data_IF_800352641409
#
_entry.id   IF_800352641409
#
_cell.length_a   1.000
_cell.length_b   1.000
_cell.length_c   1.000
_cell.angle_alpha   90.00
_cell.angle_beta   90.00
_cell.angle_gamma   90.00
#
_symmetry.space_group_name_H-M   'P 1'
#
loop_
_entity.id
_entity.type
_entity.pdbx_description
1 polymer ?
#
# COMPACT_ATOMS: atom_id res chain seq x y z
N UNK A 1 38.91 23.04 13.03
CA UNK A 1 37.99 22.20 13.99
C UNK A 1 37.63 22.07 15.38
N UNK A 2 37.97 23.31 15.88
CA UNK A 2 37.46 24.19 17.17
C UNK A 2 36.22 24.92 17.22
N UNK A 3 35.70 25.96 16.03
CA UNK A 3 34.25 26.23 16.05
C UNK A 3 33.22 25.40 16.25
N UNK A 4 32.54 24.43 16.03
CA UNK A 4 32.28 23.46 15.48
C UNK A 4 31.07 23.12 16.83
N UNK A 5 32.23 23.21 18.22
CA UNK A 5 31.67 22.59 19.74
C UNK A 5 30.99 23.80 19.95
N UNK A 6 31.48 24.78 19.85
CA UNK A 6 30.56 25.93 20.77
C UNK A 6 29.48 26.62 20.35
N UNK A 7 29.07 26.21 20.01
CA UNK A 7 27.07 26.12 19.70
C UNK A 7 26.49 25.36 19.69
N UNK A 8 26.95 23.85 20.60
CA UNK A 8 25.76 23.04 20.84
C UNK A 8 25.55 23.24 21.96
N UNK A 9 24.23 23.65 21.96
CA UNK A 9 23.65 23.43 23.04
C UNK A 9 23.87 22.42 24.49
N UNK A 10 24.21 23.05 25.61
CA UNK A 10 24.41 22.15 26.92
C UNK A 10 23.31 21.57 27.68
N UNK A 11 24.16 20.55 27.81
CA UNK A 11 23.05 19.16 28.41
C UNK A 11 22.31 19.77 29.70
N UNK A 12 21.35 19.29 30.16
CA UNK A 12 21.30 19.66 31.44
C UNK A 12 21.97 19.54 32.95
N UNK A 13 22.51 17.88 32.55
CA UNK A 13 23.05 17.84 33.68
C UNK A 13 24.33 19.01 33.85
N UNK A 14 24.57 19.59 32.79
CA UNK A 14 26.21 20.44 32.64
C UNK A 14 25.71 21.97 33.23
N UNK A 15 24.67 22.15 32.88
CA UNK A 15 24.01 23.52 33.41
C UNK A 15 23.47 23.30 34.97
N UNK A 16 22.81 21.80 35.54
CA UNK A 16 23.08 21.42 36.90
C UNK A 16 24.10 21.81 36.98
N UNK A 17 25.41 20.73 36.65
CA UNK A 17 27.05 21.07 37.92
C UNK A 17 27.01 22.70 37.69
N UNK A 18 27.38 23.56 36.45
CA UNK A 18 27.81 24.43 36.76
C UNK A 18 26.94 25.71 37.79
N UNK A 19 25.62 25.16 38.39
CA UNK A 19 25.02 26.06 38.86
C UNK A 19 25.36 25.34 40.62
N UNK A 20 25.84 23.98 40.74
CA UNK A 20 26.25 23.39 41.90
C UNK A 20 27.76 24.07 42.06
N UNK A 21 28.50 24.40 41.02
CA UNK A 21 29.69 25.12 40.89
C UNK A 21 29.79 26.57 41.71
N UNK A 22 28.88 27.25 41.62
CA UNK A 22 28.50 28.27 41.28
C UNK A 22 27.76 28.69 42.71
N UNK A 23 27.19 28.24 43.54
CA UNK A 23 26.40 27.73 44.94
C UNK A 23 26.91 27.14 46.25
N UNK A 24 27.24 26.12 45.65
CA UNK A 24 27.86 24.76 46.44
C UNK A 24 29.39 25.36 46.88
N UNK A 25 30.09 26.05 45.52
CA UNK A 25 31.82 25.75 45.47
C UNK A 25 32.15 27.26 45.66
N UNK A 26 31.53 27.85 45.41
CA UNK A 26 32.13 29.28 45.66
C UNK A 26 32.94 29.93 44.21
N UNK A 27 32.66 28.89 42.77
CA UNK A 27 33.19 29.56 41.52
C UNK A 27 32.53 30.45 41.75
N UNK A 28 33.13 31.22 40.60
CA UNK A 28 33.19 32.61 40.03
C UNK A 28 32.26 32.32 38.48
N UNK A 29 31.72 33.51 38.45
CA UNK A 29 30.74 33.04 36.51
C UNK A 29 31.94 33.26 35.43
N UNK A 30 33.63 33.78 35.66
CA UNK A 30 34.79 33.70 35.09
C UNK A 30 35.13 32.44 34.97
N UNK A 31 35.34 31.78 36.53
CA UNK A 31 36.07 30.16 35.80
C UNK A 31 35.06 28.95 35.34
N UNK A 32 33.90 29.47 35.96
CA UNK A 32 32.82 28.80 35.16
C UNK A 32 32.94 28.67 33.72
N UNK A 33 32.76 29.85 33.49
CA UNK A 33 32.92 29.87 31.81
C UNK A 33 34.02 29.31 31.37
N UNK A 34 35.16 29.65 31.99
CA UNK A 34 36.38 28.45 31.41
C UNK A 34 36.37 27.05 31.30
N UNK A 35 35.80 26.55 32.58
CA UNK A 35 35.54 25.07 32.87
C UNK A 35 34.47 24.38 31.65
N UNK A 36 33.18 25.20 31.63
CA UNK A 36 32.22 24.53 30.86
C UNK A 36 32.47 24.83 28.84
N UNK A 37 33.87 25.66 29.04
CA UNK A 37 33.63 26.33 27.31
C UNK A 37 32.34 27.22 26.62
N UNK A 38 31.97 28.27 27.75
CA UNK A 38 30.77 28.72 27.41
C UNK A 38 31.57 30.05 27.86
N UNK A 39 30.79 31.25 27.38
CA UNK A 39 30.64 32.55 27.53
C UNK A 39 30.07 33.00 28.79
N UNK A 40 30.92 33.87 29.75
CA UNK A 40 29.97 34.15 30.98
C UNK A 40 28.73 35.06 30.74
N UNK A 41 28.37 35.40 29.63
CA UNK A 41 26.82 35.44 29.54
C UNK A 41 26.19 34.49 29.41
N UNK A 42 26.54 33.28 28.74
CA UNK A 42 25.64 32.12 29.08
C UNK A 42 25.68 31.28 30.34
N UNK A 43 26.95 31.39 31.24
CA UNK A 43 27.02 31.69 32.71
C UNK A 43 26.02 32.47 33.15
N UNK A 44 25.74 33.45 32.77
CA UNK A 44 25.07 34.57 34.13
C UNK A 44 23.57 34.02 33.86
N UNK A 45 23.02 33.45 32.36
CA UNK A 45 22.34 33.33 31.78
C UNK A 45 21.57 32.32 32.50
N UNK A 46 22.10 30.98 33.10
CA UNK A 46 21.57 30.02 33.60
C UNK A 46 21.68 30.25 34.74
N UNK A 47 22.39 30.94 35.71
CA UNK A 47 22.01 31.53 36.80
C UNK A 47 20.97 32.20 37.21
N UNK A 48 20.88 33.34 35.96
CA UNK A 48 19.85 34.52 36.32
C UNK A 48 18.47 33.59 35.93
N UNK A 49 18.29 32.28 35.12
CA UNK A 49 17.16 31.59 34.75
C UNK A 49 16.82 30.69 36.41
N UNK A 50 17.70 30.60 36.55
CA UNK A 50 17.52 29.14 37.84
C UNK A 50 17.25 30.66 39.74
N UNK A 51 17.55 31.37 39.31
CA UNK A 51 17.09 32.88 40.47
C UNK A 51 15.63 32.94 39.92
N UNK A 52 15.23 32.90 38.69
CA UNK A 52 13.86 33.15 38.63
C UNK A 52 12.71 32.01 38.76
N UNK A 53 13.17 31.41 38.25
CA UNK A 53 12.31 30.35 38.01
C UNK A 53 12.50 28.60 39.42
N UNK A 54 13.52 28.75 40.31
CA UNK A 54 13.90 27.86 40.76
C UNK A 54 14.48 26.75 39.89
N UNK A 55 14.49 26.43 38.72
CA UNK A 55 14.49 25.53 37.72
C UNK A 55 16.02 25.77 36.71
N UNK A 56 16.34 24.59 36.02
CA UNK A 56 17.48 24.95 35.11
C UNK A 56 17.04 24.45 34.17
N UNK A 57 15.85 23.83 33.85
CA UNK A 57 15.50 23.50 32.82
C UNK A 57 14.73 24.53 32.05
N UNK A 58 14.92 24.24 30.33
CA UNK A 58 14.20 25.01 29.95
C UNK A 58 12.82 25.56 29.89
N UNK A 59 12.20 26.39 30.45
CA UNK A 59 10.34 26.29 29.83
C UNK A 59 10.21 26.08 28.73
N UNK A 60 9.20 24.82 29.04
CA UNK A 60 8.52 24.37 27.50
C UNK A 60 7.70 26.41 27.03
N UNK A 61 8.14 26.88 26.21
CA UNK A 61 7.90 27.51 25.48
C UNK A 61 6.65 26.90 24.70
N UNK A 62 5.16 27.40 25.45
CA UNK A 62 4.11 26.83 24.13
C UNK A 62 4.00 27.92 23.16
N UNK A 63 4.60 27.19 22.19
CA UNK A 63 4.73 27.96 20.78
C UNK A 63 3.37 28.26 20.58
N UNK A 64 2.79 29.22 20.33
CA UNK A 64 1.49 29.68 19.93
C UNK A 64 1.59 29.79 18.14
N UNK A 65 1.09 27.74 18.17
CA UNK A 65 1.51 27.34 16.73
C UNK A 65 0.40 28.26 15.77
N UNK A 66 1.02 29.12 14.94
CA UNK A 66 0.14 29.80 13.69
C UNK A 66 -0.72 29.37 13.18
N UNK A 67 -1.15 27.94 12.99
CA UNK A 67 -2.24 27.01 12.69
C UNK A 67 -2.74 26.77 13.99
N UNK A 68 -4.04 27.02 14.73
CA UNK A 68 -4.70 26.58 15.35
C UNK A 68 -5.11 25.09 14.96
N UNK A 69 -5.61 24.23 15.79
CA UNK A 69 -6.39 22.97 15.77
C UNK A 69 -7.48 23.17 14.90
N UNK A 70 -8.23 23.85 14.97
CA UNK A 70 -9.14 24.65 13.92
C UNK A 70 -9.36 24.66 12.57
N UNK A 71 -7.75 25.17 12.85
CA UNK A 71 -7.18 25.42 10.89
C UNK A 71 -6.68 24.07 10.28
N UNK A 72 -5.85 23.05 11.42
CA UNK A 72 -5.54 22.07 11.03
C UNK A 72 -6.90 20.95 10.63
N UNK A 73 -7.81 20.76 11.37
CA UNK A 73 -9.16 20.04 11.16
C UNK A 73 -9.59 20.58 9.86
N UNK A 74 -9.89 21.77 9.76
CA UNK A 74 -10.34 22.51 8.13
C UNK A 74 -9.58 21.85 7.11
N UNK A 75 -8.60 21.56 7.35
CA UNK A 75 -7.32 21.69 6.03
C UNK A 75 -7.60 19.89 6.06
N UNK A 76 -8.27 19.29 6.84
CA UNK A 76 -8.56 17.70 6.79
C UNK A 76 -10.13 17.18 6.54
N UNK A 77 -10.94 18.26 6.84
CA UNK A 77 -12.26 18.41 6.08
C UNK A 77 -12.47 18.88 4.74
N UNK A 78 -11.23 19.46 4.40
CA UNK A 78 -11.12 20.10 2.85
C UNK A 78 -10.73 18.94 1.96
N UNK A 79 -9.58 17.88 2.84
CA UNK A 79 -9.24 17.05 2.01
C UNK A 79 -10.39 15.61 1.70
N UNK A 80 -11.10 16.12 2.84
CA UNK A 80 -12.47 14.78 2.85
C UNK A 80 -13.14 14.95 2.04
N UNK A 81 -13.51 15.93 1.87
CA UNK A 81 -14.75 16.87 0.53
C UNK A 81 -14.13 16.47 -0.36
N UNK A 82 -12.82 16.88 -0.90
CA UNK A 82 -11.79 17.07 -2.16
C UNK A 82 -10.97 16.26 -2.04
N UNK A 83 -10.57 14.52 -2.38
CA UNK A 83 -9.97 14.20 -2.22
C UNK A 83 -8.55 13.84 -2.78
N UNK A 84 -9.23 14.93 -4.14
CA UNK A 84 -7.94 14.62 -5.38
C UNK A 84 -7.15 15.91 -5.31
N UNK A 85 -7.59 17.17 -4.23
CA UNK A 85 -6.78 18.63 -4.29
C UNK A 85 -5.28 18.21 -4.31
N UNK A 86 -4.31 18.94 -4.86
CA UNK A 86 -2.84 18.93 -4.96
C UNK A 86 -2.73 19.98 -3.48
N UNK A 87 -1.59 20.11 -3.14
CA UNK A 87 -0.97 21.00 -1.86
C UNK A 87 -1.23 22.50 -1.97
N UNK A 88 -0.93 22.85 -3.07
CA UNK A 88 -1.34 24.24 -4.14
C UNK A 88 -2.77 24.46 -3.70
N UNK A 89 -3.95 23.77 -4.46
CA UNK A 89 -5.04 23.86 -3.97
C UNK A 89 -5.34 23.69 -2.98
N UNK A 90 -4.81 23.49 -1.92
CA UNK A 90 -5.30 23.49 -0.83
C UNK A 90 -4.84 24.52 0.30
N UNK A 91 -3.61 25.24 0.07
CA UNK A 91 -3.07 26.20 0.32
C UNK A 91 -4.11 27.39 -0.29
N UNK A 92 -3.88 28.06 -1.31
CA UNK A 92 -5.23 28.44 -1.67
C UNK A 92 -6.44 28.08 -0.92
N UNK A 93 -7.58 27.45 -0.67
CA UNK A 93 -8.30 27.44 -0.47
C UNK A 93 -8.33 27.72 0.74
N UNK A 94 -7.41 27.13 2.06
CA UNK A 94 -7.07 28.44 3.68
C UNK A 94 -7.03 29.74 3.15
N UNK A 95 -6.24 29.93 2.34
CA UNK A 95 -6.00 31.39 2.16
C UNK A 95 -7.60 31.95 1.69
N UNK A 96 -8.42 31.65 1.52
CA UNK A 96 -9.70 32.26 0.80
C UNK A 96 -10.21 31.93 1.53
N UNK A 97 -10.63 31.15 2.78
CA UNK A 97 -11.33 30.07 3.76
C UNK A 97 -11.13 31.27 5.43
N UNK A 98 -9.74 31.45 5.59
CA UNK A 98 -9.21 32.06 6.99
C UNK A 98 -8.31 33.45 6.57
N UNK A 99 -8.37 34.22 5.33
CA UNK A 99 -7.34 34.84 5.31
C UNK A 99 -5.74 35.00 5.42
N UNK A 100 -5.48 33.28 5.15
CA UNK A 100 -4.17 33.02 5.73
C UNK A 100 -3.10 32.40 4.94
N UNK A 101 -2.27 33.21 4.67
CA UNK A 101 -0.99 32.42 3.91
C UNK A 101 -0.65 30.92 4.72
N UNK A 102 -0.02 30.00 4.07
CA UNK A 102 0.07 29.00 4.41
C UNK A 102 1.59 28.18 3.43
N UNK A 103 2.37 27.84 4.18
CA UNK A 103 3.10 27.02 2.59
C UNK A 103 3.39 26.03 2.57
N UNK A 104 3.56 25.32 1.13
CA UNK A 104 2.96 23.63 0.50
C UNK A 104 3.40 22.89 1.47
N UNK A 105 4.64 22.74 2.29
CA UNK A 105 5.11 22.32 3.32
C UNK A 105 4.55 22.02 4.33
N UNK A 106 3.83 23.25 4.99
CA UNK A 106 3.28 22.98 6.73
C UNK A 106 1.80 22.77 6.03
N UNK A 107 1.12 22.72 4.42
CA UNK A 107 -0.17 22.12 4.57
C UNK A 107 0.50 20.76 4.38
N UNK A 108 1.58 20.26 3.88
CA UNK A 108 1.68 18.35 4.03
C UNK A 108 2.30 18.16 5.25
N UNK A 109 2.95 18.66 6.01
CA UNK A 109 3.15 18.36 7.92
C UNK A 109 1.59 18.57 8.36
N UNK A 110 0.72 19.35 8.35
CA UNK A 110 -0.50 19.21 8.82
C UNK A 110 -1.33 18.08 8.64
N UNK A 111 -1.35 18.07 7.50
CA UNK A 111 -2.46 16.62 7.08
C UNK A 111 -1.64 15.26 7.15
N UNK A 112 -0.57 15.19 6.99
CA UNK A 112 0.80 14.21 7.59
C UNK A 112 0.58 13.76 9.14
N UNK A 113 0.56 14.31 9.70
CA UNK A 113 0.55 14.66 11.46
C UNK A 113 -1.04 14.03 11.70
N UNK A 114 -1.82 14.63 11.01
CA UNK A 114 -3.24 14.10 11.11
C UNK A 114 -3.58 12.52 10.62
N UNK A 115 -2.43 12.18 10.18
CA UNK A 115 -2.61 10.43 9.52
C UNK A 115 -3.04 10.41 8.29
N UNK A 116 -3.14 12.07 7.27
CA UNK A 116 -3.49 11.80 5.93
C UNK A 116 -2.37 11.58 5.04
N UNK A 117 -2.39 10.56 3.92
CA UNK A 117 -1.41 10.20 3.61
C UNK A 117 -1.92 10.04 1.98
N UNK A 118 -0.16 10.22 0.90
CA UNK A 118 -1.01 10.24 -0.16
C UNK A 118 -1.39 8.19 -1.02
N UNK A 119 -2.52 8.08 -1.08
CA UNK A 119 -2.63 6.85 -1.56
C UNK A 119 -2.52 6.77 -3.35
N UNK A 120 -2.06 5.45 -3.66
CA UNK A 120 -2.24 5.56 -5.14
C UNK A 120 -3.96 5.33 -5.56
N UNK A 121 -4.94 6.06 -6.62
CA UNK A 121 -6.07 6.15 -6.97
C UNK A 121 -6.21 4.83 -7.23
N UNK A 122 -7.59 3.57 -6.21
CA UNK A 122 -8.30 2.96 -7.20
C UNK A 122 -9.39 3.40 -7.99
N UNK A 123 -9.39 3.04 -9.75
CA UNK A 123 -10.05 3.55 -10.52
C UNK A 123 -11.46 2.75 -10.47
N UNK A 124 -12.20 2.79 -10.10
CA UNK A 124 -13.32 1.87 -10.45
C UNK A 124 -14.69 2.87 -11.73
N UNK A 125 -14.87 1.37 -12.42
CA UNK A 125 -15.86 1.44 -13.13
C UNK A 125 -17.42 1.87 -13.00
N UNK A 126 -17.82 3.29 -13.13
CA UNK A 126 -19.31 3.71 -13.01
C UNK A 126 -20.54 3.04 -13.19
N UNK A 127 -19.75 1.35 -13.95
CA UNK A 127 -21.25 0.59 -14.34
C UNK A 127 -21.23 -0.87 -13.46
N UNK A 128 -20.36 -0.87 -12.47
CA UNK A 128 -20.39 -1.62 -11.32
C UNK A 128 -21.99 -1.16 -10.54
N UNK A 129 -23.05 -2.46 -10.35
CA UNK A 129 -24.01 -2.23 -10.34
C UNK A 129 -24.34 -3.07 -8.80
N UNK A 130 -25.07 -2.77 -8.02
CA UNK A 130 -24.69 -3.68 -6.66
C UNK A 130 -25.58 -4.78 -6.92
N UNK A 131 -26.43 -4.88 -7.60
CA UNK A 131 -27.68 -6.03 -8.26
C UNK A 131 -26.57 -6.89 -8.55
N UNK A 132 -25.63 -6.45 -9.52
CA UNK A 132 -24.81 -7.98 -10.17
C UNK A 132 -24.13 -8.63 -9.10
N UNK A 133 -23.83 -7.65 -8.07
CA UNK A 133 -22.68 -8.34 -7.34
C UNK A 133 -23.96 -9.06 -6.35
N UNK A 134 -24.81 -8.51 -5.67
CA UNK A 134 -25.57 -9.27 -4.88
C UNK A 134 -26.14 -10.76 -5.43
N UNK A 135 -26.32 -10.91 -6.99
CA UNK A 135 -26.48 -12.36 -8.15
C UNK A 135 -25.67 -12.93 -7.46
N UNK A 136 -24.59 -12.28 -7.46
CA UNK A 136 -23.04 -13.55 -7.13
C UNK A 136 -22.65 -13.99 -6.13
N UNK A 137 -22.83 -13.63 -5.09
CA UNK A 137 -23.40 -13.57 -3.87
C UNK A 137 -24.03 -14.92 -3.44
N UNK A 138 -25.61 -14.16 -4.49
CA UNK A 138 -26.83 -15.46 -4.08
C UNK A 138 -25.95 -16.39 -4.62
N UNK A 139 -25.76 -16.58 -6.12
CA UNK A 139 -25.34 -17.76 -6.87
C UNK A 139 -24.02 -18.80 -6.11
N UNK A 140 -23.34 -17.63 -5.85
CA UNK A 140 -21.88 -18.90 -4.75
C UNK A 140 -22.48 -19.09 -3.53
N UNK A 141 -23.16 -18.73 -2.70
CA UNK A 141 -23.82 -19.14 -1.38
C UNK A 141 -24.73 -20.49 -1.80
N UNK A 142 -24.94 -21.15 -3.18
CA UNK A 142 -25.52 -22.69 -3.52
C UNK A 142 -23.97 -23.47 -3.35
N UNK A 143 -23.24 -23.24 -3.63
CA UNK A 143 -22.34 -23.90 -3.74
C UNK A 143 -21.26 -23.91 -2.02
N UNK A 144 -20.96 -25.28 -2.09
CA UNK A 144 -20.43 -25.58 -0.49
C UNK A 144 -18.58 -25.64 -0.87
N UNK A 145 -18.22 -24.74 -0.69
CA UNK A 145 -16.52 -24.65 -1.40
C UNK A 145 -15.63 -24.24 -0.20
N UNK A 146 -14.54 -24.66 -0.03
CA UNK A 146 -13.24 -24.32 0.66
C UNK A 146 -12.12 -23.72 -0.26
N UNK A 147 -11.41 -23.48 0.70
CA UNK A 147 -10.21 -22.28 -0.49
C UNK A 147 -9.53 -23.65 -1.63
N UNK A 148 -9.85 -24.80 -0.82
CA UNK A 148 -8.76 -26.12 -1.78
C UNK A 148 -9.83 -26.41 -2.86
N UNK A 149 -11.27 -26.25 -3.04
CA UNK A 149 -11.82 -26.54 -4.19
C UNK A 149 -11.83 -25.41 -5.24
N UNK A 150 -11.63 -23.95 -5.00
CA UNK A 150 -11.27 -22.74 -5.86
C UNK A 150 -10.15 -22.62 -6.64
N UNK A 151 -10.53 -22.65 -8.13
CA UNK A 151 -9.52 -22.05 -8.96
C UNK A 151 -9.77 -21.03 -9.86
N UNK A 152 -9.14 -19.75 -9.84
CA UNK A 152 -9.29 -18.64 -10.96
C UNK A 152 -8.50 -19.06 -11.61
N UNK A 153 -8.54 -18.09 -12.99
CA UNK A 153 -8.24 -18.48 -14.15
C UNK A 153 -8.70 -17.08 -14.69
N UNK A 154 -7.65 -16.52 -15.64
CA UNK A 154 -7.42 -15.43 -16.21
C UNK A 154 -6.17 -15.46 -17.10
N UNK A 155 -6.28 -14.43 -18.01
CA UNK A 155 -5.25 -13.69 -18.95
C UNK A 155 -4.71 -12.62 -18.58
N UNK A 156 -2.96 -12.86 -18.91
CA UNK A 156 -2.15 -11.79 -18.47
C UNK A 156 -1.24 -11.67 -19.79
N UNK A 157 -1.32 -10.12 -20.39
CA UNK A 157 -0.05 -10.05 -21.44
C UNK A 157 0.52 -9.54 -20.73
N UNK A 158 2.22 -9.86 -21.33
CA UNK A 158 3.42 -9.23 -20.76
C UNK A 158 3.85 -8.81 -21.84
N UNK A 159 4.88 -7.61 -21.97
CA UNK A 159 5.85 -7.39 -22.68
C UNK A 159 6.94 -6.55 -22.28
N UNK A 160 8.16 -6.89 -22.90
CA UNK A 160 9.32 -6.45 -22.45
C UNK A 160 9.68 -4.80 -21.52
N UNK A 161 8.82 -4.14 -22.26
CA UNK A 161 8.77 -2.79 -21.14
C UNK A 161 8.45 -2.67 -19.93
N UNK A 162 7.09 -3.85 -19.73
CA UNK A 162 6.45 -3.89 -18.53
C UNK A 162 7.56 -4.54 -17.67
N UNK A 163 8.63 -5.26 -17.71
CA UNK A 163 9.62 -5.54 -17.06
C UNK A 163 11.00 -5.10 -16.52
N UNK A 164 10.77 -3.34 -17.25
CA UNK A 164 11.84 -2.79 -17.02
C UNK A 164 11.68 -1.81 -15.52
N UNK A 165 12.74 -2.08 -14.74
CA UNK A 165 13.08 -0.82 -13.76
C UNK A 165 12.72 0.25 -14.25
N UNK A 166 12.04 0.78 -13.37
CA UNK A 166 11.08 2.58 -13.86
C UNK A 166 12.00 3.36 -13.16
N UNK A 167 12.38 3.14 -11.75
CA UNK A 167 12.99 3.87 -10.57
C UNK A 167 14.49 3.28 -10.61
N UNK A 168 15.49 4.56 -10.32
CA UNK A 168 16.74 4.03 -9.56
C UNK A 168 17.34 5.53 -8.65
N UNK A 169 18.07 4.90 -7.94
CA UNK A 169 19.01 6.39 -7.06
C UNK A 169 20.32 6.83 -7.26
N UNK A 170 20.01 8.17 -7.82
CA UNK A 170 21.39 9.12 -7.87
C UNK A 170 21.20 10.13 -7.00
N UNK A 171 22.52 10.89 -6.89
CA UNK A 171 22.48 11.92 -6.15
C UNK A 171 21.95 13.18 -6.89
N UNK A 172 21.67 14.05 -5.45
CA UNK A 172 20.64 15.08 -6.10
C UNK A 172 21.10 15.58 -6.93
N UNK A 173 20.30 16.02 -8.09
CA UNK A 173 20.55 16.84 -9.16
C UNK A 173 21.04 16.12 -10.51
N UNK A 174 21.36 14.61 -10.34
CA UNK A 174 22.04 13.61 -11.06
C UNK A 174 21.03 13.07 -12.05
N UNK A 175 20.86 13.17 -13.13
CA UNK A 175 19.98 12.60 -13.60
C UNK A 175 20.87 10.72 -14.71
N UNK A 176 19.50 9.65 -13.96
CA UNK A 176 20.14 8.46 -13.92
C UNK A 176 19.99 8.11 -15.70
N UNK A 177 21.58 7.84 -16.47
CA UNK A 177 21.02 7.28 -17.81
C UNK A 177 21.49 5.85 -17.85
N UNK A 178 20.36 4.92 -18.55
CA UNK A 178 20.79 3.14 -18.46
C UNK A 178 20.57 2.90 -20.27
N UNK A 179 21.90 2.42 -20.44
CA UNK A 179 21.90 1.87 -22.37
C UNK A 179 21.46 0.94 -22.32
N UNK A 180 20.78 0.22 -23.09
CA UNK A 180 19.99 -1.20 -23.56
C UNK A 180 19.85 -0.74 -24.92
N UNK A 181 19.24 -2.39 -25.59
CA UNK A 181 18.93 -2.36 -26.86
C UNK A 181 17.39 -1.84 -26.75
N UNK A 182 16.73 -1.56 -26.05
CA UNK A 182 15.08 -1.19 -25.95
C UNK A 182 14.31 -1.57 -26.97
N UNK A 183 14.70 -2.45 -28.07
CA UNK A 183 13.65 -3.04 -29.31
C UNK A 183 12.57 -4.07 -28.27
N UNK A 184 11.44 -3.48 -29.29
CA UNK A 184 10.72 -4.43 -28.64
C UNK A 184 10.13 -5.51 -29.21
N UNK A 185 9.97 -6.55 -27.84
CA UNK A 185 10.18 -8.30 -27.85
C UNK A 185 8.78 -8.91 -28.20
N UNK A 186 7.94 -9.32 -29.16
CA UNK A 186 6.97 -10.10 -29.27
C UNK A 186 6.40 -9.89 -27.65
N UNK A 187 4.70 -10.11 -27.94
CA UNK A 187 4.32 -9.86 -26.72
C UNK A 187 4.26 -11.21 -26.25
N UNK A 188 4.44 -12.03 -24.82
CA UNK A 188 3.83 -13.17 -24.41
C UNK A 188 2.60 -13.27 -23.50
N UNK A 189 1.22 -13.99 -23.96
CA UNK A 189 0.04 -14.43 -23.28
C UNK A 189 0.04 -15.21 -22.39
N UNK A 190 -0.35 -15.14 -21.41
CA UNK A 190 -0.02 -16.32 -20.55
C UNK A 190 -1.76 -16.51 -20.05
N UNK A 191 -2.44 -17.78 -20.12
CA UNK A 191 -3.59 -18.14 -18.78
C UNK A 191 -2.65 -19.09 -18.10
N UNK A 192 -3.30 -18.36 -16.41
CA UNK A 192 -2.79 -18.96 -15.53
C UNK A 192 -4.19 -19.74 -14.96
N UNK A 193 -3.95 -20.78 -13.97
CA UNK A 193 -4.38 -21.67 -13.55
C UNK A 193 -4.34 -21.22 -11.47
N UNK A 194 -4.64 -20.74 -10.79
CA UNK A 194 -4.73 -20.54 -9.57
C UNK A 194 -5.27 -20.80 -8.00
N UNK A 195 -5.11 -21.66 -7.10
CA UNK A 195 -5.49 -21.74 -5.91
C UNK A 195 -4.84 -20.92 -4.57
N UNK A 196 -5.24 -21.23 -3.82
CA UNK A 196 -4.84 -20.15 -2.18
C UNK A 196 -3.37 -20.51 -2.09
N UNK A 197 -2.93 -21.33 -2.54
CA UNK A 197 -1.52 -22.29 -2.43
C UNK A 197 -0.45 -21.08 -3.64
N UNK A 198 -0.75 -20.20 -4.59
CA UNK A 198 -0.42 -19.87 -5.44
C UNK A 198 -0.70 -20.57 -7.02
N UNK A 199 -0.24 -20.54 -7.85
CA UNK A 199 -0.16 -20.59 -9.42
C UNK A 199 0.09 -22.37 -9.34
N UNK A 200 -1.44 -22.82 -10.06
CA UNK A 200 -1.43 -24.31 -10.31
C UNK A 200 -0.69 -24.72 -11.38
N UNK A 201 -1.03 -23.99 -12.68
CA UNK A 201 -0.55 -24.58 -13.72
C UNK A 201 -0.82 -23.06 -14.84
N UNK A 202 0.26 -23.17 -15.68
CA UNK A 202 -0.09 -21.89 -17.00
C UNK A 202 -0.30 -22.38 -18.17
N UNK A 203 -0.32 -21.80 -19.03
CA UNK A 203 -0.26 -21.99 -20.96
C UNK A 203 0.14 -20.50 -21.47
N UNK A 204 1.32 -21.03 -21.81
CA UNK A 204 1.37 -19.37 -22.74
C UNK A 204 1.64 -19.57 -24.43
N UNK A 205 0.96 -18.40 -24.79
CA UNK A 205 0.73 -18.30 -26.30
C UNK A 205 1.24 -17.37 -27.57
N UNK A 206 1.77 -17.35 -28.27
CA UNK A 206 2.69 -16.14 -28.64
C UNK A 206 1.22 -15.07 -29.69
N UNK A 207 0.73 -14.34 -29.08
CA UNK A 207 -0.05 -12.84 -29.54
C UNK A 207 -1.38 -13.35 -28.23
N UNK A 208 -2.65 -13.71 -28.72
CA UNK A 208 -4.03 -13.68 -27.83
C UNK A 208 -4.34 -15.02 -28.12
N UNK A 209 -4.66 -15.08 -27.02
CA UNK A 209 -5.45 -16.74 -26.57
C UNK A 209 -6.52 -16.41 -27.89
N UNK A 210 -7.31 -17.04 -28.36
CA UNK A 210 -8.49 -17.24 -29.18
C UNK A 210 -9.45 -17.81 -28.35
N UNK A 211 -10.44 -18.70 -29.22
CA UNK A 211 -10.97 -19.38 -28.26
C UNK A 211 -10.53 -20.97 -28.05
N UNK A 212 -10.24 -21.32 -29.50
CA UNK A 212 -9.86 -23.02 -29.47
C UNK A 212 -8.43 -22.86 -28.53
N UNK A 213 -7.97 -21.92 -28.75
CA UNK A 213 -6.49 -22.08 -27.73
C UNK A 213 -7.20 -22.05 -25.94
N UNK A 214 -7.91 -21.25 -25.79
CA UNK A 214 -8.47 -21.10 -24.50
C UNK A 214 -9.38 -22.88 -23.91
N UNK A 215 -10.27 -23.11 -25.12
CA UNK A 215 -10.71 -24.24 -24.46
C UNK A 215 -9.65 -25.30 -24.67
N UNK A 216 -8.79 -25.67 -25.23
CA UNK A 216 -7.73 -26.79 -25.50
C UNK A 216 -6.97 -26.33 -23.97
N UNK A 217 -6.75 -25.49 -23.82
CA UNK A 217 -5.80 -25.17 -21.96
C UNK A 217 -7.09 -25.36 -21.12
N UNK A 218 -8.15 -25.37 -20.80
CA UNK A 218 -9.12 -25.74 -20.17
C UNK A 218 -9.40 -26.99 -20.27
N UNK A 219 -9.25 -27.92 -21.00
CA UNK A 219 -8.99 -29.54 -21.15
C UNK A 219 -7.95 -29.80 -20.60
N UNK A 220 -7.25 -29.33 -21.33
CA UNK A 220 -5.67 -29.86 -20.69
C UNK A 220 -5.60 -30.06 -19.25
N UNK A 221 -6.21 -28.63 -18.58
CA UNK A 221 -5.43 -28.59 -17.32
C UNK A 221 -7.05 -29.37 -16.31
N UNK A 222 -7.68 -29.78 -17.04
CA UNK A 222 -9.00 -30.14 -16.37
C UNK A 222 -8.44 -31.89 -16.23
N UNK A 223 -7.62 -32.42 -17.11
CA UNK A 223 -7.50 -33.56 -17.47
C UNK A 223 -5.71 -34.00 -16.84
N UNK A 224 -5.13 -32.50 -16.03
CA UNK A 224 -3.43 -32.94 -15.66
C UNK A 224 -3.54 -33.58 -14.16
N UNK A 225 -2.17 -34.27 -14.28
CA UNK A 225 -2.00 -34.35 -13.23
C UNK A 225 -1.54 -33.39 -12.66
N UNK A 226 -1.41 -32.39 -12.86
CA UNK A 226 -0.52 -31.04 -12.17
C UNK A 226 -1.78 -30.51 -11.58
N UNK A 227 -2.97 -30.17 -12.79
CA UNK A 227 -4.52 -29.73 -12.29
C UNK A 227 -4.78 -30.17 -10.96
N UNK A 228 -4.46 -31.81 -11.00
CA UNK A 228 -5.32 -32.39 -9.68
C UNK A 228 -6.71 -31.66 -9.58
N UNK A 229 -7.68 -31.97 -10.81
CA UNK A 229 -8.91 -31.46 -10.46
C UNK A 229 -10.01 -32.85 -10.46
N UNK A 230 -10.84 -32.53 -9.50
CA UNK A 230 -11.51 -33.48 -9.05
C UNK A 230 -13.33 -32.91 -9.13
N UNK A 231 -13.75 -33.59 -9.60
CA UNK A 231 -15.26 -33.60 -9.49
C UNK A 231 -15.81 -32.54 -8.36
N UNK A 232 -16.76 -32.42 -8.50
CA UNK A 232 -17.39 -31.24 -7.03
C UNK A 232 -18.07 -32.30 -6.22
N UNK A 233 -18.08 -31.97 -4.49
CA UNK A 233 -17.22 -31.16 -4.39
C UNK A 233 -15.51 -31.20 -3.93
N UNK A 234 -14.71 -32.17 -4.66
CA UNK A 234 -13.22 -32.43 -5.05
C UNK A 234 -12.78 -31.03 -5.08
N UNK A 235 -11.37 -31.25 -4.93
CA UNK A 235 -10.33 -30.52 -4.82
C UNK A 235 -10.37 -29.96 -6.36
N UNK A 236 -10.17 -28.34 -6.65
CA UNK A 236 -10.14 -27.92 -7.70
C UNK A 236 -10.84 -28.21 -8.66
N UNK A 237 -12.06 -28.08 -8.22
CA UNK A 237 -13.48 -28.66 -8.52
C UNK A 237 -14.73 -26.95 -8.73
N UNK A 238 -14.00 -26.26 -8.27
CA UNK A 238 -14.91 -24.95 -8.80
C UNK A 238 -14.34 -23.54 -9.18
N UNK A 239 -14.42 -23.58 -10.38
CA UNK A 239 -13.52 -22.27 -11.05
C UNK A 239 -14.55 -20.79 -11.27
N UNK A 240 -13.32 -20.23 -11.18
CA UNK A 240 -14.04 -18.57 -11.01
C UNK A 240 -13.09 -17.78 -12.09
N UNK A 241 -13.95 -17.44 -13.19
CA UNK A 241 -13.81 -16.76 -14.19
C UNK A 241 -14.21 -15.30 -14.36
N UNK A 242 -13.47 -14.67 -14.88
CA UNK A 242 -13.99 -13.08 -14.98
C UNK A 242 -15.03 -13.31 -16.41
N UNK A 243 -15.73 -11.85 -16.73
CA UNK A 243 -17.15 -12.31 -17.56
C UNK A 243 -16.54 -11.68 -18.87
N UNK A 244 -15.33 -12.22 -19.48
CA UNK A 244 -14.79 -12.02 -20.92
C UNK A 244 -15.97 -13.04 -21.69
N UNK A 245 -15.92 -12.27 -23.46
CA UNK A 245 -16.65 -13.16 -23.96
C UNK A 245 -16.42 -14.69 -24.05
N UNK A 246 -15.30 -15.03 -24.27
CA UNK A 246 -14.16 -16.25 -24.09
C UNK A 246 -14.52 -17.26 -23.53
N UNK A 247 -14.62 -16.46 -22.35
CA UNK A 247 -14.76 -17.66 -20.93
C UNK A 247 -16.49 -18.34 -21.05
N UNK A 248 -17.36 -17.29 -21.55
CA UNK A 248 -18.78 -17.14 -21.39
C UNK A 248 -19.24 -18.44 -22.12
N UNK A 249 -18.37 -18.94 -23.77
CA UNK A 249 -18.71 -19.56 -24.66
C UNK A 249 -19.54 -21.09 -24.17
N UNK A 250 -20.77 -21.42 -24.31
CA UNK A 250 -21.35 -22.15 -24.27
C UNK A 250 -20.75 -23.58 -24.04
N UNK A 251 -19.86 -24.65 -25.05
CA UNK A 251 -19.13 -25.35 -25.35
C UNK A 251 -18.40 -25.38 -24.21
N UNK A 252 -17.63 -24.08 -23.66
CA UNK A 252 -16.55 -24.51 -22.63
C UNK A 252 -17.58 -25.00 -21.00
N UNK A 253 -18.49 -24.24 -21.08
CA UNK A 253 -19.25 -23.81 -20.00
C UNK A 253 -20.00 -25.60 -19.55
N UNK A 254 -20.25 -26.05 -21.10
CA UNK A 254 -20.83 -27.66 -21.15
C UNK A 254 -19.62 -28.30 -20.94
N UNK A 255 -18.76 -28.32 -21.31
CA UNK A 255 -17.83 -29.57 -20.88
C UNK A 255 -16.85 -29.14 -19.52
N UNK A 256 -17.03 -27.90 -18.78
CA UNK A 256 -16.64 -28.08 -17.40
C UNK A 256 -17.65 -28.57 -16.72
N UNK A 257 -18.82 -28.65 -16.64
CA UNK A 257 -19.91 -29.26 -16.12
C UNK A 257 -20.24 -31.00 -16.36
N UNK A 258 -19.70 -31.12 -17.72
CA UNK A 258 -20.07 -32.66 -17.58
C UNK A 258 -18.70 -33.55 -17.16
N UNK A 259 -17.30 -32.82 -16.98
CA UNK A 259 -16.25 -33.49 -16.05
C UNK A 259 -16.48 -33.05 -14.70
N UNK A 260 -17.80 -32.47 -14.58
CA UNK A 260 -18.26 -32.03 -12.94
C UNK A 260 -17.50 -30.98 -12.01
N UNK A 261 -17.10 -29.98 -13.05
CA UNK A 261 -16.60 -28.54 -12.22
C UNK A 261 -17.93 -27.74 -12.52
N UNK A 262 -17.64 -27.09 -11.39
CA UNK A 262 -18.66 -25.92 -11.34
C UNK A 262 -17.94 -24.21 -11.77
N UNK A 263 -18.25 -23.86 -13.18
CA UNK A 263 -17.97 -22.56 -13.60
C UNK A 263 -18.78 -21.12 -12.76
N UNK A 264 -18.27 -20.24 -11.85
CA UNK A 264 -18.46 -19.22 -11.61
C UNK A 264 -17.81 -17.83 -12.36
N UNK A 265 -18.83 -16.87 -12.37
CA UNK A 265 -18.47 -15.83 -13.25
C UNK A 265 -18.52 -14.66 -12.35
N UNK A 266 -17.37 -13.99 -12.01
CA UNK A 266 -17.06 -12.81 -11.19
C UNK A 266 -18.10 -11.44 -11.98
N UNK A 267 -18.54 -10.64 -11.03
CA UNK A 267 -20.43 -9.60 -11.63
C UNK A 267 -18.52 -8.96 -12.33
N UNK A 268 -18.99 -8.20 -13.06
CA UNK A 268 -18.62 -7.30 -14.24
C UNK A 268 -17.93 -6.06 -13.70
N UNK A 269 -16.28 -5.75 -14.08
CA UNK A 269 -15.57 -4.47 -13.37
C UNK A 269 -15.20 -4.50 -11.98
N UNK A 270 -15.28 -6.10 -11.64
CA UNK A 270 -14.90 -6.51 -10.16
C UNK A 270 -13.73 -7.09 -9.87
N UNK A 271 -12.73 -6.55 -10.57
CA UNK A 271 -11.15 -7.09 -10.53
C UNK A 271 -10.74 -7.26 -8.88
N UNK A 272 -11.06 -6.39 -8.38
CA UNK A 272 -11.26 -6.32 -7.02
C UNK A 272 -11.48 -7.83 -5.94
N UNK A 273 -12.35 -8.13 -6.69
CA UNK A 273 -12.64 -9.87 -5.81
C UNK A 273 -12.13 -10.70 -6.98
N UNK A 274 -11.31 -10.63 -7.67
CA UNK A 274 -9.88 -11.54 -8.12
C UNK A 274 -8.92 -11.78 -7.56
N UNK A 275 -8.40 -12.69 -6.64
CA UNK A 275 -7.33 -12.60 -6.21
C UNK A 275 -6.23 -12.78 -7.50
N UNK A 276 -6.09 -13.25 -8.63
CA UNK A 276 -5.10 -13.66 -9.45
C UNK A 276 -5.00 -12.44 -9.78
N UNK A 277 -5.14 -11.31 -10.19
CA UNK A 277 -4.81 -10.09 -10.63
C UNK A 277 -3.61 -9.24 -9.31
N UNK A 278 -3.90 -9.90 -8.02
CA UNK A 278 -3.06 -9.58 -6.90
C UNK A 278 -1.90 -10.71 -7.73
N UNK A 279 -1.81 -11.45 -7.68
CA UNK A 279 -0.96 -12.35 -8.69
C UNK A 279 0.18 -12.20 -9.43
N UNK A 280 -0.80 -11.98 -10.55
CA UNK A 280 -0.48 -10.73 -11.93
C UNK A 280 0.82 -9.59 -11.50
N UNK A 281 0.22 -9.17 -10.39
CA UNK A 281 0.86 -7.77 -9.96
C UNK A 281 2.41 -8.28 -9.23
N UNK A 282 2.25 -9.35 -8.43
CA UNK A 282 3.44 -9.94 -7.98
C UNK A 282 4.28 -10.35 -8.78
N UNK A 283 3.61 -11.50 -9.72
CA UNK A 283 4.50 -11.62 -11.05
C UNK A 283 5.22 -10.45 -11.79
N UNK A 284 4.56 -9.58 -11.65
CA UNK A 284 4.92 -8.00 -13.11
C UNK A 284 6.04 -7.21 -12.21
N UNK A 285 6.03 -6.78 -10.81
CA UNK A 285 7.37 -6.92 -9.88
C UNK A 285 8.50 -8.08 -10.26
N UNK A 286 8.14 -9.21 -9.68
CA UNK A 286 9.28 -10.23 -9.89
C UNK A 286 9.84 -10.11 -11.32
N UNK A 287 9.32 -9.77 -12.64
CA UNK A 287 9.71 -9.14 -13.27
C UNK A 287 10.64 -8.01 -13.66
N UNK A 288 10.06 -6.98 -13.39
CA UNK A 288 10.86 -5.97 -12.87
C UNK A 288 12.17 -6.22 -11.86
N UNK A 289 12.51 -6.86 -11.05
CA UNK A 289 13.31 -7.68 -10.02
C UNK A 289 14.41 -8.36 -11.56
N UNK A 290 13.97 -9.15 -11.79
CA UNK A 290 15.02 -10.48 -12.25
C UNK A 290 15.34 -9.97 -13.80
N UNK A 291 14.60 -9.35 -14.73
CA UNK A 291 14.81 -9.19 -16.05
C UNK A 291 15.84 -8.54 -16.51
N UNK A 292 16.97 -8.61 -17.25
CA UNK A 292 17.93 -8.54 -17.51
C UNK A 292 17.99 -7.85 -19.46
N UNK A 293 17.85 -7.37 -19.55
CA UNK A 293 18.10 -6.53 -21.43
C UNK A 293 19.20 -7.37 -22.35
N UNK A 294 19.81 -7.39 -21.47
CA UNK A 294 21.39 -7.73 -22.16
C UNK A 294 21.82 -9.18 -22.27
N UNK A 295 20.88 -10.26 -21.76
CA UNK A 295 20.92 -11.57 -22.26
C UNK A 295 19.92 -11.93 -23.37
N UNK A 296 19.98 -12.60 -24.26
CA UNK A 296 19.29 -12.75 -25.45
C UNK A 296 18.74 -14.23 -25.02
N UNK A 297 18.43 -14.79 -25.69
CA UNK A 297 17.14 -14.16 -26.86
C UNK A 297 15.43 -14.76 -26.20
N UNK A 298 15.06 -15.35 -25.47
CA UNK A 298 13.64 -15.98 -25.46
C UNK A 298 13.06 -15.44 -24.15
N UNK A 299 12.24 -14.83 -23.93
CA UNK A 299 11.22 -14.52 -23.06
C UNK A 299 10.34 -15.38 -22.10
N UNK A 300 10.25 -16.72 -22.91
CA UNK A 300 9.70 -17.77 -22.37
C UNK A 300 10.20 -18.75 -21.40
N UNK A 301 11.89 -19.11 -21.57
CA UNK A 301 12.62 -19.56 -20.44
C UNK A 301 12.33 -18.94 -18.94
N UNK A 302 12.32 -17.56 -18.78
CA UNK A 302 12.25 -16.58 -17.93
C UNK A 302 10.84 -16.30 -17.47
N UNK A 303 9.62 -16.49 -18.26
CA UNK A 303 8.42 -16.24 -17.90
C UNK A 303 7.99 -17.84 -16.81
N UNK A 304 8.42 -18.78 -17.06
CA UNK A 304 8.22 -19.82 -17.18
C UNK A 304 9.14 -20.25 -15.47
N UNK A 305 10.79 -19.54 -15.40
CA UNK A 305 11.22 -19.57 -14.04
C UNK A 305 10.46 -18.57 -13.60
N UNK A 306 10.13 -17.94 -13.91
CA UNK A 306 9.06 -16.38 -13.04
C UNK A 306 8.20 -17.10 -12.10
N UNK A 307 6.84 -17.80 -13.36
CA UNK A 307 5.98 -18.37 -12.92
C UNK A 307 6.74 -19.64 -11.66
N UNK A 308 7.38 -20.24 -11.77
CA UNK A 308 7.49 -21.52 -11.21
C UNK A 308 7.62 -21.02 -9.92
N UNK A 309 8.64 -19.12 -9.29
CA UNK A 309 8.31 -19.24 -7.78
C UNK A 309 7.33 -18.70 -7.16
N UNK A 310 6.07 -19.26 -8.04
CA UNK A 310 5.07 -18.41 -7.53
C UNK A 310 4.08 -20.01 -7.03
N UNK A 311 4.53 -21.33 -7.64
CA UNK A 311 3.81 -22.75 -7.07
C UNK A 311 3.50 -22.52 -5.53
N UNK A 312 4.44 -22.28 -4.94
CA UNK A 312 3.94 -22.65 -3.18
C UNK A 312 4.04 -21.30 -2.81
N UNK A 313 3.32 -20.12 -3.19
CA UNK A 313 3.17 -18.86 -2.99
C UNK A 313 2.05 -18.60 -2.11
N UNK A 314 1.90 -18.71 -1.04
CA UNK A 314 0.51 -18.61 -0.53
C UNK A 314 -0.35 -17.42 -0.14
N UNK A 315 -1.54 -17.46 -1.22
CA UNK A 315 -2.18 -16.71 -1.04
C UNK A 315 -3.51 -16.29 -0.34
N UNK A 316 -3.54 -16.57 0.69
CA UNK A 316 -4.57 -16.60 1.95
C UNK A 316 -5.00 -15.12 2.59
N UNK A 317 -4.16 -14.44 2.35
CA UNK A 317 -4.19 -13.21 2.40
C UNK A 317 -4.80 -12.52 1.66
N UNK A 318 -4.58 -12.67 0.66
CA UNK A 318 -4.69 -11.99 -0.38
C UNK A 318 -6.69 -12.45 -1.08
N UNK A 319 -6.67 -13.77 -0.62
CA UNK A 319 -8.38 -14.46 -0.53
C UNK A 319 -9.06 -13.30 0.16
N UNK A 320 -8.72 -13.58 1.78
CA UNK A 320 -9.35 -12.53 2.82
C UNK A 320 -9.91 -11.53 2.09
N UNK A 321 -8.50 -10.87 1.48
CA UNK A 321 -8.43 -9.34 0.94
C UNK A 321 -10.19 -9.61 0.24
N UNK A 322 -9.61 -10.27 -1.25
CA UNK A 322 -10.57 -10.17 -1.85
C UNK A 322 -12.00 -10.82 -1.54
N UNK A 323 -12.28 -11.06 -0.50
CA UNK A 323 -13.83 -11.38 0.55
C UNK A 323 -13.83 -13.24 0.33
N UNK A 324 -13.04 -14.07 0.12
CA UNK A 324 -12.93 -15.41 -0.22
C UNK A 324 -12.26 -15.68 0.90
N UNK A 325 -13.58 -15.93 2.31
CA UNK A 325 -13.17 -16.72 3.76
C UNK A 325 -12.79 -18.23 3.55
N UNK A 326 -12.15 -18.94 4.38
CA UNK A 326 -11.96 -20.02 4.73
C UNK A 326 -13.03 -20.93 5.13
N UNK A 327 -13.93 -20.56 5.84
CA UNK A 327 -15.60 -21.00 5.93
C UNK A 327 -16.11 -21.22 5.03
N UNK A 328 -15.51 -20.74 3.91
CA UNK A 328 -16.74 -21.37 2.54
C UNK A 328 -17.90 -19.58 2.16
N UNK A 329 -17.36 -18.76 2.98
CA UNK A 329 -18.48 -17.64 2.94
C UNK A 329 -17.79 -16.65 2.02
N UNK A 330 -18.61 -15.56 1.29
CA UNK A 330 -17.74 -14.84 0.74
C UNK A 330 -18.34 -13.36 1.02
N UNK A 331 -17.35 -12.25 1.04
CA UNK A 331 -17.99 -11.04 2.08
C UNK A 331 -17.48 -10.00 0.99
N UNK A 332 -18.55 -9.19 0.10
CA UNK A 332 -18.33 -8.11 -0.61
C UNK A 332 -18.20 -7.13 0.07
N UNK A 333 -18.45 -7.09 1.07
CA UNK A 333 -18.89 -5.11 1.59
C UNK A 333 -17.05 -4.75 2.37
N UNK A 334 -15.84 -5.73 2.56
CA UNK A 334 -15.13 -5.04 2.38
C UNK A 334 -14.25 -4.79 1.56
N UNK A 335 -14.52 -4.97 0.01
CA UNK A 335 -14.19 -4.24 -0.92
C UNK A 335 -14.94 -3.12 -1.52
N UNK A 336 -16.13 -3.03 -1.34
CA UNK A 336 -17.09 -2.14 -1.57
C UNK A 336 -17.17 -1.45 -0.90
N UNK A 337 -17.06 -1.15 0.65
CA UNK A 337 -17.02 -0.07 1.70
C UNK A 337 -15.94 0.66 1.19
N UNK A 338 -14.74 0.91 0.58
CA UNK A 338 -13.84 1.54 -0.01
C UNK A 338 -14.48 2.84 -1.07
N UNK A 339 -15.95 2.38 -1.58
CA UNK A 339 -16.74 3.41 -2.24
C UNK A 339 -17.21 4.34 -1.04
N UNK A 340 -17.15 3.71 0.14
CA UNK A 340 -18.94 4.58 1.00
C UNK A 340 -17.76 5.69 2.04
N UNK A 341 -16.56 5.60 1.99
CA UNK A 341 -15.77 6.23 2.71
C UNK A 341 -15.22 8.18 2.47
N UNK A 342 -15.87 8.49 1.35
CA UNK A 342 -16.44 9.72 1.01
C UNK A 342 -17.23 10.78 1.46
N UNK A 343 -18.37 9.95 2.43
CA UNK A 343 -19.20 10.63 3.21
C UNK A 343 -19.20 10.78 4.31
N UNK A 344 -18.52 9.60 5.46
CA UNK A 344 -18.63 9.83 7.31
C UNK A 344 -17.41 9.86 8.05
N UNK A 345 -16.89 9.82 7.43
CA UNK A 345 -15.50 9.15 8.03
C UNK A 345 -14.76 9.93 8.73
N UNK A 346 -14.86 11.41 9.49
CA UNK A 346 -14.18 12.68 9.75
C UNK A 346 -14.60 12.68 11.30
N UNK A 347 -15.96 12.12 11.77
CA UNK A 347 -16.20 12.98 12.75
C UNK A 347 -15.96 12.21 14.24
N UNK A 348 -14.48 11.15 13.90
CA UNK A 348 -14.02 10.21 14.76
C UNK A 348 -12.69 10.10 15.61
N UNK A 349 -12.28 11.61 15.68
CA UNK A 349 -10.69 12.11 15.71
C UNK A 349 -10.98 12.60 17.13
N UNK A 350 -11.76 12.60 18.40
CA UNK A 350 -11.44 12.84 19.50
C UNK A 350 -12.69 12.04 20.31
N UNK A 351 -12.03 11.30 20.94
CA UNK A 351 -12.46 10.17 22.25
C UNK A 351 -11.70 9.36 22.45
N UNK A 352 -10.38 9.44 21.94
CA UNK A 352 -9.29 8.22 23.18
C UNK A 352 -8.09 9.27 23.59
N UNK A 353 -8.26 10.17 24.22
CA UNK A 353 -7.04 10.63 25.09
C UNK A 353 -7.46 11.43 26.24
N UNK A 354 -8.55 10.89 26.90
CA UNK A 354 -8.44 11.35 28.38
C UNK A 354 -9.39 10.76 29.51
N UNK A 355 -8.84 9.84 29.70
CA UNK A 355 -9.32 8.85 30.99
C UNK A 355 -8.78 7.27 31.06
N UNK A 356 -7.55 7.90 31.79
CA UNK A 356 -6.54 6.93 32.35
C UNK A 356 -5.59 7.98 33.65
N UNK A 357 -6.08 8.71 34.82
CA UNK A 357 -4.98 9.29 35.45
C UNK A 357 -6.24 9.42 36.37
N UNK A 358 -6.59 9.26 37.00
CA UNK A 358 -6.86 9.44 38.59
C UNK A 358 -7.50 7.79 39.10
N UNK A 359 -6.59 7.04 39.75
CA UNK A 359 -6.62 6.58 41.27
C UNK A 359 -5.18 5.59 41.20
N UNK A 360 -4.63 5.59 42.80
CA UNK A 360 -4.02 5.02 43.53
C UNK A 360 -2.59 5.61 43.43
N UNK A 361 -2.04 6.22 44.87
CA UNK A 361 -0.92 6.10 45.94
C UNK A 361 0.11 6.88 45.74
#
# INVERSE_FOLDING_TARGET
MEEAVTRQHAHPNTVFHCLYGFYCLGHSRKELARIYKKTVKTIGNWINVYERTGTYQRADSKVLRRFTAAHQQWLCDYYAEHPLAYLDEAQDAILRAHAMTISISSVWRIIHDAGLTRKVLERRAMHIKELVVFRFVEELAQVNWCHSNLVFLDKVLFDNRGMIRKRGYSLKGQTIAIRGDFQRKPRVSVLAFMGVTGIIDYYDTQGTFDRVDFFQCCQDFAYSTRGNVRQYPGSNSVWILDGASIHRDPEIIHFLRSVGIVPIFLPAYCPFFNPIEYMFGYIKRSFQRHYVESSSNNLLPFVAETFGRFENFSMSKVFEHCGWNIQGHFDPCGQLEKDSRNAAGVSNIQAHTNEEGEQQL
#
